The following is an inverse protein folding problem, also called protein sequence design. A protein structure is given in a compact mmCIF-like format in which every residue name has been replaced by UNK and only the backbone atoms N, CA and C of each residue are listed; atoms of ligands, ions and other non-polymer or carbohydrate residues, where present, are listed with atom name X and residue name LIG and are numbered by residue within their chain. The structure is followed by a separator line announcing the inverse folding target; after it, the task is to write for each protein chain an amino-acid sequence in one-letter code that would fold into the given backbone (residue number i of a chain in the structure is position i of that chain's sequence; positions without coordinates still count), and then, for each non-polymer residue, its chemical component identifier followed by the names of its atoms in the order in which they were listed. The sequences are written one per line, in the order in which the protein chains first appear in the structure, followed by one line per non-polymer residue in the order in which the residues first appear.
data_IF_648088133862
#
_entry.id   IF_648088133862
#
_cell.length_a   1.000
_cell.length_b   1.000
_cell.length_c   1.000
_cell.angle_alpha   90.00
_cell.angle_beta   90.00
_cell.angle_gamma   90.00
#
_symmetry.space_group_name_H-M   'P 1'
#
loop_
_entity.id
_entity.type
_entity.pdbx_description
1 polymer ?
#
# COMPACT_ATOMS: atom_id res chain seq x y z
N UNK A 1 -6.81 -8.77 8.93
CA UNK A 1 -5.68 -9.14 8.87
C UNK A 1 -4.61 -7.74 9.11
N UNK A 2 -3.73 -7.73 10.16
CA UNK A 2 -2.63 -6.85 10.20
C UNK A 2 -1.67 -6.68 9.33
N UNK A 3 -2.14 -5.84 8.14
CA UNK A 3 -1.02 -5.27 7.71
C UNK A 3 -0.25 -4.65 8.42
N UNK A 4 1.25 -3.69 8.44
CA UNK A 4 1.68 -2.94 8.99
C UNK A 4 1.18 -1.59 8.96
N UNK A 5 0.37 -1.01 9.76
CA UNK A 5 -0.27 0.42 9.55
C UNK A 5 0.64 1.41 9.72
N UNK A 6 2.20 1.62 9.93
CA UNK A 6 3.14 2.31 9.91
C UNK A 6 3.65 2.45 8.70
N UNK A 7 3.74 1.44 8.12
CA UNK A 7 4.18 1.65 7.02
C UNK A 7 3.79 1.89 5.71
N UNK A 8 2.18 1.47 6.03
CA UNK A 8 1.42 1.59 5.05
C UNK A 8 1.07 3.10 5.05
N UNK A 9 1.13 3.84 6.40
CA UNK A 9 1.45 5.46 6.54
C UNK A 9 2.25 6.08 5.42
N UNK A 10 3.41 5.75 5.75
CA UNK A 10 4.56 5.72 5.22
C UNK A 10 4.65 5.57 3.94
N UNK A 11 4.05 4.81 3.27
CA UNK A 11 3.64 4.83 1.85
C UNK A 11 2.42 5.41 1.27
N UNK A 12 1.56 6.31 1.68
CA UNK A 12 0.88 7.13 2.05
C UNK A 12 1.36 8.51 1.72
N UNK A 13 2.00 8.53 2.66
CA UNK A 13 2.85 10.06 2.80
C UNK A 13 3.57 9.72 1.32
N UNK A 14 4.41 8.79 0.96
CA UNK A 14 5.32 9.15 0.07
C UNK A 14 4.43 9.70 -1.38
N UNK A 15 3.00 8.90 -1.85
CA UNK A 15 2.70 8.73 -2.88
C UNK A 15 1.24 9.54 -2.63
N UNK A 16 1.17 10.39 -2.06
CA UNK A 16 -0.22 11.67 -1.17
C UNK A 16 0.35 12.93 -2.30
N UNK A 17 1.18 12.96 -3.51
CA UNK A 17 1.08 13.51 -4.14
C UNK A 17 0.84 13.26 -5.78
N UNK A 18 0.44 11.91 -6.07
CA UNK A 18 -0.56 10.87 -7.09
C UNK A 18 -2.06 10.58 -6.98
N UNK A 19 -2.58 11.53 -8.23
CA UNK A 19 -4.12 11.63 -7.78
C UNK A 19 -4.54 10.58 -8.08
N UNK A 20 -3.97 9.66 -8.31
CA UNK A 20 -4.43 8.14 -9.45
C UNK A 20 -4.17 7.12 -8.41
N UNK A 21 -3.92 7.45 -7.06
CA UNK A 21 -3.56 6.05 -5.43
C UNK A 21 -4.99 5.10 -5.25
N UNK A 22 -5.02 4.21 -5.41
CA UNK A 22 -6.03 3.48 -4.88
C UNK A 22 -5.87 2.10 -3.74
N UNK A 23 -6.27 2.23 -2.79
CA UNK A 23 -5.49 1.32 -1.33
C UNK A 23 -6.86 -0.20 -1.03
N UNK A 24 -5.96 -1.24 -1.94
CA UNK A 24 -7.03 -2.63 -1.86
C UNK A 24 -6.02 -3.61 -0.79
N UNK A 25 -7.43 -4.14 0.17
CA UNK A 25 -6.78 -5.30 1.00
C UNK A 25 -6.21 -6.54 0.36
N UNK A 26 -5.41 -7.21 -0.02
CA UNK A 26 -4.66 -8.05 -0.77
C UNK A 26 -3.92 -9.05 -0.17
N UNK A 27 -3.79 -10.17 -0.56
CA UNK A 27 -2.24 -10.72 -0.31
C UNK A 27 -1.95 -10.54 1.12
N UNK A 28 -3.41 -10.50 2.11
CA UNK A 28 -2.50 -10.65 3.41
C UNK A 28 -1.86 -9.02 3.83
N UNK A 29 -2.13 -8.27 2.82
CA UNK A 29 -1.50 -6.62 2.88
C UNK A 29 -2.48 -5.71 2.47
N UNK A 30 -1.75 -4.68 2.31
CA UNK A 30 -2.49 -3.35 1.73
C UNK A 30 -1.71 -2.96 0.70
N UNK A 31 -1.98 -3.19 -0.75
CA UNK A 31 -1.55 -2.87 -1.62
C UNK A 31 -2.28 -1.54 -2.42
N UNK A 32 -1.09 -0.36 -2.96
CA UNK A 32 -1.34 0.81 -3.65
C UNK A 32 -1.32 0.75 -5.00
N UNK A 33 -2.59 0.87 -5.60
CA UNK A 33 -2.58 1.22 -6.79
C UNK A 33 -2.76 2.32 -7.66
N UNK A 34 -1.41 2.48 -8.85
CA UNK A 34 -1.61 3.89 -8.91
C UNK A 34 -1.81 3.89 -10.30
N UNK A 35 -3.05 4.71 -10.90
CA UNK A 35 -3.32 4.51 -12.44
C UNK A 35 -4.20 3.50 -12.93
N UNK A 36 -4.90 2.76 -11.51
CA UNK A 36 -5.38 1.21 -11.85
C UNK A 36 -4.37 0.02 -11.88
N UNK A 37 -2.93 0.28 -11.76
CA UNK A 37 -1.48 -0.29 -11.79
C UNK A 37 -1.39 -0.78 -10.31
N UNK A 38 -1.11 -2.00 -9.87
CA UNK A 38 -0.26 -2.55 -8.60
C UNK A 38 1.00 -2.20 -8.26
N UNK A 39 1.51 -0.93 -7.35
CA UNK A 39 2.77 -0.31 -7.83
C UNK A 39 3.33 -0.67 -6.58
N UNK A 40 3.13 -0.97 -5.34
CA UNK A 40 3.29 -1.58 -4.05
C UNK A 40 2.27 -1.83 -2.94
N UNK A 41 3.01 -2.88 -2.26
CA UNK A 41 2.39 -2.99 -1.06
C UNK A 41 3.18 -3.22 0.15
N UNK A 42 2.22 -3.08 1.44
CA UNK A 42 2.45 -3.17 2.71
C UNK A 42 1.81 -4.95 3.14
N UNK A 43 2.96 -5.85 2.90
CA UNK A 43 3.01 -6.85 3.76
C UNK A 43 2.65 -6.96 5.11
N UNK A 44 1.59 -8.25 5.49
CA UNK A 44 1.00 -8.16 7.04
C UNK A 44 1.98 -8.43 7.94
N UNK A 45 3.07 -9.77 6.85
CA UNK A 45 4.56 -10.33 7.66
C UNK A 45 5.30 -9.48 7.98
N UNK A 46 5.58 -8.49 7.52
CA UNK A 46 6.61 -7.17 7.24
C UNK A 46 7.41 -7.40 6.41
N UNK A 47 7.51 -6.07 5.43
CA UNK A 47 8.14 -5.88 4.00
C UNK A 47 7.03 -5.30 3.31
N UNK A 48 8.16 -5.17 2.05
CA UNK A 48 7.09 -4.82 0.95
C UNK A 48 7.19 -5.74 -0.23
N UNK A 49 5.79 -5.13 -0.98
CA UNK A 49 5.42 -6.10 -1.98
C UNK A 49 5.06 -5.53 -3.50
#
# INVERSE_FOLDING_TARGET
MAYDEDLANRIRELIAGDSDVTEMKMFGGLAFLVGGNMSIGASGQGGLM
#
